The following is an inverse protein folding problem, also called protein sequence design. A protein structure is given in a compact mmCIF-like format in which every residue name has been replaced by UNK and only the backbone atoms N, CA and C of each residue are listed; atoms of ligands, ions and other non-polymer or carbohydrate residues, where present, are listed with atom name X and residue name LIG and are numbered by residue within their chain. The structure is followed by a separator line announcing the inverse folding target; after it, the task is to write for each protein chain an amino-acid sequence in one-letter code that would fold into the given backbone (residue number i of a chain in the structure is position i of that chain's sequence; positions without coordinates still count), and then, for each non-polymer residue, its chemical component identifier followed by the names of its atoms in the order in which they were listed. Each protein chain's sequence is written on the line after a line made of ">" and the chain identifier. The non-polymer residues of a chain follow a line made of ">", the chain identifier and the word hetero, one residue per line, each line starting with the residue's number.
data_IF_494317968593
#
_entry.id   IF_494317968593
#
_cell.length_a   1.000
_cell.length_b   1.000
_cell.length_c   1.000
_cell.angle_alpha   90.00
_cell.angle_beta   90.00
_cell.angle_gamma   90.00
#
_symmetry.space_group_name_H-M   'P 1'
#
loop_
_entity.id
_entity.type
_entity.pdbx_description
1 polymer ?
#
# COMPACT_ATOMS: atom_id res chain seq x y z
N UNK A 1 4.76 1.61 4.83
CA UNK A 1 3.73 0.66 3.67
C UNK A 1 4.37 0.35 2.79
N UNK A 2 4.49 1.51 1.88
CA UNK A 2 4.55 1.56 0.46
C UNK A 2 5.99 0.43 0.21
N UNK A 3 7.07 0.45 1.24
CA UNK A 3 8.20 -0.18 1.48
C UNK A 3 7.96 -1.66 1.25
N UNK A 4 7.23 -2.00 2.39
CA UNK A 4 6.52 -3.43 2.42
C UNK A 4 6.02 -4.08 1.70
N UNK A 5 5.26 -3.01 0.91
CA UNK A 5 4.76 -3.68 -0.45
C UNK A 5 5.34 -3.78 -1.45
N UNK A 6 6.04 -3.36 -1.77
CA UNK A 6 7.39 -3.25 -2.88
C UNK A 6 7.97 -4.41 -2.85
N UNK A 7 8.35 -4.66 -1.35
CA UNK A 7 9.48 -5.74 -1.01
C UNK A 7 8.58 -7.14 -1.15
N UNK A 8 6.82 -7.25 -1.05
CA UNK A 8 6.27 -8.41 -1.15
C UNK A 8 6.25 -8.60 -2.54
N UNK A 9 6.37 -7.94 -3.30
CA UNK A 9 5.65 -7.92 -4.92
C UNK A 9 7.12 -8.42 -5.12
N UNK A 10 8.64 -7.97 -4.99
CA UNK A 10 9.50 -8.35 -5.59
C UNK A 10 10.12 -9.94 -4.77
N UNK A 11 9.42 -10.33 -3.64
CA UNK A 11 9.65 -11.86 -3.55
C UNK A 11 8.21 -12.64 -4.49
N UNK A 12 7.32 -12.16 -4.20
CA UNK A 12 6.01 -12.43 -5.51
C UNK A 12 6.89 -13.05 -6.50
N UNK A 13 7.65 -12.07 -7.05
CA UNK A 13 8.23 -12.39 -8.71
C UNK A 13 9.25 -13.32 -8.33
N UNK A 14 10.49 -12.97 -7.57
CA UNK A 14 11.30 -13.99 -7.13
C UNK A 14 10.75 -15.97 -7.10
N UNK A 15 10.22 -16.29 -6.10
CA UNK A 15 9.39 -17.30 -5.79
C UNK A 15 8.81 -17.77 -7.31
N UNK A 16 7.79 -16.85 -7.93
CA UNK A 16 7.28 -17.50 -8.71
C UNK A 16 8.37 -17.91 -9.75
N UNK A 17 9.11 -16.80 -10.20
CA UNK A 17 9.84 -17.28 -11.56
C UNK A 17 10.83 -18.27 -10.98
N UNK A 18 11.14 -18.63 -9.54
CA UNK A 18 12.19 -19.66 -9.53
C UNK A 18 11.34 -21.30 -9.45
N UNK A 19 10.42 -20.68 -8.96
CA UNK A 19 9.02 -22.37 -8.94
C UNK A 19 9.08 -22.91 -10.56
N UNK A 20 9.35 -21.84 -11.66
CA UNK A 20 8.96 -21.98 -12.95
C UNK A 20 10.22 -22.79 -13.47
N UNK A 21 11.02 -22.14 -13.05
CA UNK A 21 12.75 -22.61 -13.75
C UNK A 21 12.58 -24.67 -13.01
N UNK A 22 11.77 -24.52 -11.66
CA UNK A 22 12.36 -25.90 -10.97
C UNK A 22 11.54 -26.52 -12.04
N UNK A 23 10.78 -26.50 -12.30
CA UNK A 23 9.93 -27.18 -13.05
C UNK A 23 9.61 -27.41 -14.26
N UNK A 24 10.74 -26.96 -14.70
CA UNK A 24 11.59 -27.27 -15.63
C UNK A 24 12.17 -29.07 -15.29
N UNK A 25 13.23 -28.98 -14.87
CA UNK A 25 14.35 -29.95 -14.10
C UNK A 25 13.29 -30.92 -13.53
N UNK A 26 12.37 -30.61 -12.48
CA UNK A 26 12.06 -31.65 -11.72
C UNK A 26 10.27 -31.99 -11.62
N UNK A 27 10.03 -33.27 -12.35
CA UNK A 27 9.07 -34.14 -12.78
C UNK A 27 8.80 -35.10 -10.92
N UNK A 28 7.32 -35.14 -11.74
CA UNK A 28 6.66 -36.30 -10.76
C UNK A 28 6.01 -36.09 -9.66
N UNK A 29 4.99 -36.69 -8.63
CA UNK A 29 4.45 -36.39 -7.94
C UNK A 29 4.67 -35.41 -6.81
N UNK A 30 6.14 -35.64 -6.63
CA UNK A 30 6.13 -34.58 -5.50
C UNK A 30 6.54 -33.27 -5.83
N UNK A 31 6.92 -33.34 -7.17
CA UNK A 31 7.13 -31.73 -7.69
C UNK A 31 5.78 -31.14 -7.95
N UNK A 32 4.85 -31.73 -8.16
CA UNK A 32 3.59 -31.43 -8.42
C UNK A 32 2.94 -30.86 -7.06
N UNK A 33 3.16 -31.90 -6.12
CA UNK A 33 2.66 -31.24 -4.80
C UNK A 33 3.29 -29.82 -4.26
N UNK A 34 4.92 -30.47 -4.28
CA UNK A 34 5.64 -28.83 -4.12
C UNK A 34 4.98 -27.51 -4.36
N UNK A 35 4.45 -27.78 -6.08
CA UNK A 35 4.26 -26.84 -7.16
C UNK A 35 2.83 -26.21 -6.73
N UNK A 36 1.84 -27.04 -5.83
CA UNK A 36 0.31 -27.01 -5.58
C UNK A 36 0.75 -26.04 -4.29
N UNK A 37 1.87 -26.45 -3.33
CA UNK A 37 2.07 -25.69 -2.06
C UNK A 37 2.52 -24.19 -2.48
N UNK A 38 3.17 -23.98 -3.51
CA UNK A 38 3.90 -22.63 -3.59
C UNK A 38 2.84 -21.81 -4.69
N UNK A 39 2.16 -22.39 -5.01
CA UNK A 39 0.95 -21.57 -5.90
C UNK A 39 -0.33 -21.10 -5.02
N UNK A 40 -0.65 -21.96 -3.80
CA UNK A 40 -1.46 -21.74 -2.52
C UNK A 40 -0.36 -20.39 -1.87
N UNK A 41 0.82 -20.71 -1.76
CA UNK A 41 1.63 -19.69 -1.11
C UNK A 41 1.50 -18.28 -1.80
N UNK A 42 1.81 -18.19 -2.82
CA UNK A 42 1.85 -17.29 -4.14
C UNK A 42 0.49 -16.18 -3.95
N UNK A 43 -0.51 -17.21 -3.92
CA UNK A 43 -2.01 -16.54 -3.41
C UNK A 43 -2.44 -16.11 -2.58
N UNK A 44 -1.82 -16.28 -0.95
CA UNK A 44 -2.06 -15.80 -0.08
C UNK A 44 -1.35 -14.50 -0.04
N UNK A 45 0.01 -14.78 -0.61
CA UNK A 45 1.17 -13.37 -0.08
C UNK A 45 -0.20 -12.25 -1.40
N UNK A 46 -0.42 -12.50 -2.84
CA UNK A 46 -1.16 -11.56 -3.50
C UNK A 46 -2.26 -11.20 -2.52
N UNK A 47 -3.08 -11.69 -1.72
CA UNK A 47 -4.41 -11.28 -1.09
C UNK A 47 -3.65 -10.37 -0.14
N UNK A 48 -2.47 -10.54 1.02
CA UNK A 48 -1.55 -9.68 1.75
C UNK A 48 -1.16 -8.20 0.95
N UNK A 49 -0.42 -8.59 -0.05
CA UNK A 49 -0.33 -6.99 -0.75
C UNK A 49 -1.52 -6.53 -1.25
N UNK A 50 -2.09 -7.02 -1.56
CA UNK A 50 -3.69 -6.00 -1.84
C UNK A 50 -4.25 -5.36 -1.09
N UNK A 51 -4.74 -5.63 0.18
CA UNK A 51 -4.92 -5.29 1.64
C UNK A 51 -3.70 -4.46 1.57
N UNK A 52 -2.16 -4.63 1.95
CA UNK A 52 -1.55 -3.38 1.95
C UNK A 52 -1.72 -2.41 0.67
N UNK A 53 -2.00 -2.52 -0.26
CA UNK A 53 -2.69 -1.48 -1.38
C UNK A 53 -3.98 -0.82 -0.86
N UNK A 54 -5.17 -1.04 -0.52
CA UNK A 54 -6.16 -0.47 0.34
C UNK A 54 -5.57 0.29 1.19
N UNK A 55 -5.16 -0.29 1.47
CA UNK A 55 -4.30 0.46 3.34
C UNK A 55 -3.88 1.57 2.85
N UNK A 56 -3.00 1.92 1.84
CA UNK A 56 -1.60 2.67 1.25
C UNK A 56 -3.05 3.66 0.48
N UNK A 57 -3.90 3.39 -0.56
CA UNK A 57 -5.31 4.47 -0.45
C UNK A 57 -5.94 4.81 0.77
N UNK A 58 -6.40 4.29 1.40
CA UNK A 58 -6.83 4.71 2.66
C UNK A 58 -6.16 5.41 3.52
N UNK A 59 -4.81 5.49 3.96
CA UNK A 59 -4.57 6.67 4.36
C UNK A 59 -3.87 7.28 4.12
N UNK A 60 -3.42 7.19 2.58
CA UNK A 60 -3.11 8.51 1.55
C UNK A 60 -4.44 9.40 1.35
N UNK A 61 -5.44 8.98 1.22
CA UNK A 61 -6.79 9.91 1.09
C UNK A 61 -7.21 10.38 2.42
N UNK A 62 -6.74 9.49 3.56
CA UNK A 62 -7.19 10.28 5.27
C UNK A 62 -6.64 11.36 5.02
N UNK A 63 -5.01 11.43 5.08
CA UNK A 63 -3.78 12.29 5.16
C UNK A 63 -4.13 13.92 4.20
N UNK A 64 -4.68 13.37 3.24
CA UNK A 64 -5.23 14.77 2.32
C UNK A 64 -6.56 15.10 2.80
N UNK A 65 -7.50 14.49 3.29
CA UNK A 65 -8.54 15.26 3.88
C UNK A 65 -8.34 16.37 5.31
N UNK A 66 -6.86 15.28 6.19
CA UNK A 66 -6.58 16.40 7.48
C UNK A 66 -6.17 17.86 6.40
N UNK A 67 -5.48 17.89 5.86
CA UNK A 67 -4.80 18.82 5.01
C UNK A 67 -5.92 19.55 4.48
N UNK A 68 -6.82 18.80 3.65
CA UNK A 68 -7.59 19.82 3.49
C UNK A 68 -8.59 20.59 4.64
N UNK A 69 -8.77 20.06 5.27
CA UNK A 69 -9.31 20.31 6.74
C UNK A 69 -8.59 21.56 7.34
N UNK A 70 -7.59 21.44 7.82
CA UNK A 70 -6.33 21.89 8.11
C UNK A 70 -6.55 23.31 7.42
N UNK A 71 -6.49 23.49 5.85
CA UNK A 71 -6.28 24.89 5.18
C UNK A 71 -8.07 25.26 5.54
N UNK A 72 -9.01 24.60 5.30
CA UNK A 72 -10.08 25.62 5.41
C UNK A 72 -10.19 26.18 7.17
N UNK A 73 -9.54 25.33 8.16
CA UNK A 73 -9.60 26.27 9.59
C UNK A 73 -8.38 27.36 9.44
N UNK A 74 -7.49 27.28 8.40
CA UNK A 74 -6.88 28.15 9.39
C UNK A 74 -7.53 29.67 7.73
N UNK A 75 -7.95 29.47 6.85
CA UNK A 75 -8.59 30.69 6.15
C UNK A 75 -9.52 30.95 6.88
N UNK A 76 -10.64 30.29 7.93
CA UNK A 76 -11.52 30.38 8.48
C UNK A 76 -11.40 31.17 9.67
N UNK A 77 -9.97 30.63 10.70
CA UNK A 77 -9.17 31.41 11.33
C UNK A 77 -9.29 32.95 11.24
N UNK A 78 -8.50 32.88 9.86
CA UNK A 78 -7.83 34.59 9.19
C UNK A 78 -8.70 35.68 9.28
N UNK A 79 -10.10 34.74 8.81
CA UNK A 79 -10.99 35.81 8.46
C UNK A 79 -11.07 36.24 9.71
N UNK A 80 -11.97 35.28 10.62
CA UNK A 80 -12.35 35.87 12.00
C UNK A 80 -11.65 36.66 12.68
N UNK A 81 -10.01 36.11 12.23
CA UNK A 81 -8.97 37.39 13.07
C UNK A 81 -8.93 38.64 12.75
N UNK A 82 -9.12 38.76 10.82
CA UNK A 82 -9.25 40.40 9.98
C UNK A 82 -10.78 41.14 10.93
N UNK A 83 -11.81 40.30 10.82
CA UNK A 83 -13.22 41.21 11.06
C UNK A 83 -12.93 40.99 12.92
N UNK A 84 -12.65 40.69 13.65
CA UNK A 84 -12.56 40.87 15.24
C UNK A 84 -11.49 41.91 15.76
N UNK A 85 -10.21 42.54 14.35
CA UNK A 85 -9.07 43.34 15.12
C UNK A 85 -9.03 43.75 13.46
N UNK A 86 -9.49 44.49 12.83
CA UNK A 86 -9.43 45.15 11.75
C UNK A 86 -8.40 46.20 11.49
N UNK A 87 -7.88 46.51 13.24
CA UNK A 87 -6.63 47.91 13.00
C UNK A 87 -5.47 47.60 13.28
N UNK A 88 -5.44 45.92 13.22
CA UNK A 88 -3.75 45.45 13.60
C UNK A 88 -3.62 45.48 12.20
N UNK A 89 -1.97 45.59 11.64
CA UNK A 89 -1.11 46.42 10.54
C UNK A 89 -0.42 44.43 10.79
N UNK A 90 -0.65 43.97 9.72
CA UNK A 90 -0.08 42.36 9.46
C UNK A 90 1.72 42.53 9.60
#
# INVERSE_FOLDING_TARGET
>A
MTEAHGNCDTIYTNVDSTRDRLRMSWQGAASNKYSEAITGWLDELRLITNDMNRMIDTFGGTVHAMHATEDAAIITGSRWMSELNPNQPG
#
